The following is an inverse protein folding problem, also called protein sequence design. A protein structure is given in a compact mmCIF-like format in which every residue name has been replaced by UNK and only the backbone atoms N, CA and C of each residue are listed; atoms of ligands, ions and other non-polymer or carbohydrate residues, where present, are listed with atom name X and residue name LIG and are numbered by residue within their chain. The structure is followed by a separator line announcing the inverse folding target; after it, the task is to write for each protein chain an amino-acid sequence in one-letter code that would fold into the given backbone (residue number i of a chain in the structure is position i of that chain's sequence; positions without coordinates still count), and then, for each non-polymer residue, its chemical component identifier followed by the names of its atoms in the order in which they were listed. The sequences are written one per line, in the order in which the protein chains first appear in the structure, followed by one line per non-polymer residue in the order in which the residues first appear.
data_IF_951252468146
#
_entry.id   IF_951252468146
#
_cell.length_a   1.000
_cell.length_b   1.000
_cell.length_c   1.000
_cell.angle_alpha   90.00
_cell.angle_beta   90.00
_cell.angle_gamma   90.00
#
_symmetry.space_group_name_H-M   'P 1'
#
loop_
_entity.id
_entity.type
_entity.pdbx_description
1 polymer ?
#
# COMPACT_ATOMS: atom_id res chain seq x y z
N UNK A 1 3.86 11.92 21.60
CA UNK A 1 3.02 11.14 20.37
C UNK A 1 3.32 10.80 19.34
N UNK A 2 3.33 9.77 18.72
CA UNK A 2 3.74 9.85 17.35
C UNK A 2 2.82 10.60 16.51
N UNK A 3 3.24 10.97 15.63
CA UNK A 3 2.33 11.77 14.30
C UNK A 3 2.59 10.61 13.45
N UNK A 4 1.32 9.79 13.19
CA UNK A 4 1.34 8.98 12.53
C UNK A 4 0.11 9.21 10.93
N UNK A 5 0.62 8.52 9.90
CA UNK A 5 0.18 8.69 8.84
C UNK A 5 -0.43 7.47 8.28
N UNK A 6 -1.59 7.54 7.65
CA UNK A 6 -2.00 6.20 6.95
C UNK A 6 -1.34 5.79 5.80
N UNK A 7 -0.62 4.79 5.45
CA UNK A 7 -0.27 4.60 3.57
C UNK A 7 -1.25 3.30 3.28
N UNK A 8 -1.87 3.65 2.17
CA UNK A 8 -3.20 2.70 1.79
C UNK A 8 -2.53 2.35 0.11
N UNK A 9 -2.43 1.18 0.05
CA UNK A 9 -1.73 0.08 -1.10
C UNK A 9 -2.84 -0.63 -1.91
N UNK A 10 -2.72 -0.18 -2.80
CA UNK A 10 -4.37 -0.97 -3.85
C UNK A 10 -3.09 -2.55 -3.81
N UNK A 11 -4.14 -3.50 -3.71
CA UNK A 11 -4.30 -4.91 -4.77
C UNK A 11 -3.83 -5.35 -5.59
N UNK A 12 -5.18 -4.69 -6.65
CA UNK A 12 -5.37 -5.04 -7.94
C UNK A 12 -5.89 -3.45 -8.08
N UNK A 13 -6.54 -3.79 -9.54
CA UNK A 13 -7.56 -2.60 -10.07
C UNK A 13 -8.90 -3.31 -10.79
N UNK A 14 -9.86 -2.53 -10.98
CA UNK A 14 -10.27 -1.20 -10.71
C UNK A 14 -10.33 -1.05 -8.81
N UNK A 15 -10.67 0.35 -8.71
CA UNK A 15 -11.01 0.81 -7.37
C UNK A 15 -12.40 -0.41 -6.65
N UNK A 16 -13.44 -0.66 -7.51
CA UNK A 16 -14.41 -1.76 -7.14
C UNK A 16 -14.16 -3.27 -6.65
N UNK A 17 -13.07 -3.84 -7.14
CA UNK A 17 -12.53 -4.85 -6.70
C UNK A 17 -12.87 -4.80 -5.33
N UNK A 18 -13.49 -6.43 -4.75
CA UNK A 18 -13.58 -6.61 -3.05
C UNK A 18 -12.09 -6.01 -2.49
N UNK A 19 -10.62 -6.33 -2.66
CA UNK A 19 -9.77 -5.93 -1.63
C UNK A 19 -9.34 -4.53 -1.53
N UNK A 20 -9.67 -3.80 -2.72
CA UNK A 20 -9.27 -2.49 -2.62
C UNK A 20 -10.62 -1.29 -2.06
N UNK A 21 -12.17 -2.36 -2.12
CA UNK A 21 -13.04 -1.82 -1.01
C UNK A 21 -12.84 -2.21 0.16
N UNK A 22 -11.87 -3.29 0.95
CA UNK A 22 -11.99 -3.20 2.27
C UNK A 22 -10.76 -2.62 2.52
N UNK A 23 -9.70 -2.23 1.94
CA UNK A 23 -8.52 -1.43 2.07
C UNK A 23 -8.69 0.16 2.54
N UNK A 24 -9.93 0.36 1.22
CA UNK A 24 -10.68 1.22 1.80
C UNK A 24 -11.10 2.22 2.84
N UNK A 25 -12.16 1.01 2.94
CA UNK A 25 -12.70 0.87 4.45
C UNK A 25 -11.88 0.69 5.72
N UNK A 26 -10.92 0.15 5.71
CA UNK A 26 -9.67 0.24 7.12
C UNK A 26 -9.04 0.98 6.74
N UNK A 27 -8.48 1.95 5.96
CA UNK A 27 -7.73 3.14 5.89
C UNK A 27 -8.80 4.19 6.31
N UNK A 28 -10.20 4.37 6.21
CA UNK A 28 -11.28 5.63 6.78
C UNK A 28 -11.06 4.98 8.26
N UNK A 29 -11.32 3.74 9.00
CA UNK A 29 -11.82 4.10 10.15
C UNK A 29 -10.24 3.98 10.68
N UNK A 30 -9.21 3.75 10.62
CA UNK A 30 -7.92 3.91 10.81
C UNK A 30 -7.60 5.36 11.19
N UNK A 31 -8.06 6.37 9.73
CA UNK A 31 -8.07 7.84 9.59
C UNK A 31 -8.71 8.60 10.85
N UNK A 32 -9.85 8.43 11.00
CA UNK A 32 -10.55 8.30 11.84
C UNK A 32 -9.99 8.22 13.31
N UNK A 33 -10.13 6.98 13.60
CA UNK A 33 -9.25 6.75 14.86
C UNK A 33 -7.77 7.35 15.25
N UNK A 34 -6.93 7.83 14.43
CA UNK A 34 -5.70 8.02 14.68
C UNK A 34 -6.05 9.94 14.17
N UNK A 35 -7.04 10.62 13.57
CA UNK A 35 -7.38 11.69 13.28
C UNK A 35 -6.13 12.02 12.33
N UNK A 36 -5.72 11.31 11.23
CA UNK A 36 -4.28 11.38 10.41
C UNK A 36 -4.41 11.17 9.38
N UNK A 37 -3.82 11.81 8.27
CA UNK A 37 -4.29 11.96 6.46
C UNK A 37 -3.61 10.90 6.08
N UNK A 38 -4.41 10.44 5.12
CA UNK A 38 -3.92 8.99 4.35
C UNK A 38 -2.91 9.48 2.91
N UNK A 39 -1.95 8.47 2.69
CA UNK A 39 -1.37 8.64 1.54
C UNK A 39 -1.77 7.40 0.56
N UNK A 40 -2.06 7.62 -0.73
CA UNK A 40 -2.41 6.18 -1.40
C UNK A 40 -2.44 6.80 -3.29
N UNK A 41 -2.96 5.48 -3.72
CA UNK A 41 -2.95 5.17 -5.27
C UNK A 41 -4.54 5.36 -5.83
N UNK A 42 -4.30 5.60 -7.12
CA UNK A 42 -5.81 6.07 -7.56
C UNK A 42 -7.28 5.04 -7.17
N UNK A 43 -6.19 4.06 -7.26
CA UNK A 43 -7.66 2.67 -7.17
C UNK A 43 -8.06 2.16 -5.35
N UNK A 44 -7.52 3.15 -4.64
CA UNK A 44 -8.23 3.54 -3.55
C UNK A 44 -9.02 4.60 -3.15
N UNK A 45 -10.23 4.47 -2.83
CA UNK A 45 -11.23 5.71 -3.01
C UNK A 45 -11.81 5.68 -1.78
N UNK A 46 -11.24 6.59 -0.71
CA UNK A 46 -12.04 7.59 0.07
C UNK A 46 -12.95 8.50 0.00
N UNK A 47 -14.15 8.14 0.47
CA UNK A 47 -15.37 8.88 0.60
C UNK A 47 -15.53 9.40 1.72
N UNK A 48 -15.17 9.77 2.67
CA UNK A 48 -15.39 10.40 3.78
C UNK A 48 -14.53 11.70 3.61
N UNK A 49 -15.31 12.80 3.29
CA UNK A 49 -14.40 14.39 3.11
C UNK A 49 -14.21 14.77 4.30
N UNK A 50 -14.20 13.84 5.65
CA UNK A 50 -13.13 14.56 6.66
C UNK A 50 -11.91 14.22 6.93
N UNK A 51 -11.71 13.51 5.45
CA UNK A 51 -9.92 12.94 5.78
C UNK A 51 -9.31 13.41 4.60
N UNK A 52 -8.33 14.04 5.16
CA UNK A 52 -7.31 14.53 4.13
C UNK A 52 -6.73 13.78 3.51
N UNK A 53 -6.59 13.78 2.18
CA UNK A 53 -6.29 12.59 1.40
C UNK A 53 -4.95 13.01 0.29
N UNK A 54 -3.74 12.57 0.12
CA UNK A 54 -2.58 12.51 -1.01
C UNK A 54 -3.00 11.28 -2.10
N UNK A 55 -2.95 12.14 -2.77
CA UNK A 55 -2.62 10.68 -3.85
C UNK A 55 -1.38 10.45 -4.52
N UNK A 56 -0.85 9.64 -5.26
CA UNK A 56 0.58 9.19 -5.99
C UNK A 56 -0.23 10.11 -7.28
N UNK A 57 1.04 10.47 -8.00
CA UNK A 57 0.77 10.57 -9.68
C UNK A 57 0.84 9.18 -10.11
N UNK A 58 -0.47 9.07 -10.85
CA UNK A 58 -0.15 7.92 -11.93
C UNK A 58 -0.62 8.37 -13.40
N UNK A 59 0.24 7.96 -14.44
CA UNK A 59 -0.86 7.47 -15.83
C UNK A 59 -1.27 6.04 -16.19
N UNK A 60 -2.55 6.84 -16.51
CA UNK A 60 -3.71 6.20 -17.54
C UNK A 60 -3.18 4.23 -17.63
N UNK A 61 -3.55 3.35 -17.11
CA UNK A 61 -3.31 1.88 -17.59
C UNK A 61 -1.84 1.11 -17.00
N UNK A 62 -1.12 2.36 -16.44
CA UNK A 62 -0.01 1.73 -15.82
C UNK A 62 0.04 2.01 -14.04
N UNK A 63 -0.29 1.26 -13.68
CA UNK A 63 -0.52 1.28 -12.15
C UNK A 63 0.75 1.14 -11.29
N UNK A 64 1.23 2.31 -10.84
CA UNK A 64 2.50 2.52 -10.38
C UNK A 64 3.13 1.17 -9.36
N UNK A 65 4.93 1.10 -9.79
CA UNK A 65 5.40 0.19 -8.82
C UNK A 65 5.28 0.67 -7.41
N UNK A 66 5.24 -0.80 -6.51
CA UNK A 66 5.12 -0.12 -5.13
C UNK A 66 6.26 0.64 -4.75
N UNK A 67 7.30 0.53 -5.18
CA UNK A 67 8.30 1.34 -4.80
C UNK A 67 8.04 2.93 -5.07
N UNK A 68 7.86 3.36 -5.85
CA UNK A 68 7.24 4.32 -6.09
C UNK A 68 6.21 5.02 -5.29
N UNK A 69 5.42 4.07 -4.75
CA UNK A 69 4.58 4.17 -3.83
C UNK A 69 5.16 4.48 -2.49
N UNK A 70 6.06 4.06 -2.30
CA UNK A 70 6.91 3.85 -0.91
C UNK A 70 7.52 5.45 -0.56
N UNK A 71 8.05 5.80 -2.04
CA UNK A 71 9.17 6.56 -1.40
C UNK A 71 8.52 7.97 -1.92
N UNK A 72 7.16 7.93 -2.43
CA UNK A 72 6.01 8.79 -2.35
C UNK A 72 5.77 9.27 -0.89
N UNK A 73 5.26 8.00 -0.27
CA UNK A 73 4.94 7.73 1.01
C UNK A 73 5.98 8.20 1.96
N UNK A 74 6.89 8.14 2.01
CA UNK A 74 8.08 8.70 2.80
C UNK A 74 8.61 10.06 2.65
N UNK A 75 8.30 11.18 1.70
CA UNK A 75 8.70 12.27 1.32
C UNK A 75 7.25 13.16 1.79
N UNK A 76 6.34 12.20 1.45
CA UNK A 76 4.79 13.34 2.13
C UNK A 76 4.88 12.90 3.37
N UNK A 77 5.45 12.15 4.18
CA UNK A 77 5.98 11.97 5.73
C UNK A 77 6.70 12.86 6.15
N UNK A 78 7.57 12.95 5.44
CA UNK A 78 8.33 14.15 5.83
C UNK A 78 8.05 15.48 5.76
N UNK A 79 7.46 15.54 4.53
CA UNK A 79 6.43 16.78 4.40
C UNK A 79 5.49 17.54 5.41
N UNK A 80 4.72 16.32 6.00
CA UNK A 80 4.10 17.00 6.94
C UNK A 80 4.35 16.07 8.30
N UNK A 81 5.87 15.83 8.46
CA UNK A 81 6.60 15.61 9.93
C UNK A 81 5.99 14.55 10.39
N UNK A 82 5.52 13.73 9.59
CA UNK A 82 5.31 12.31 10.36
C UNK A 82 5.79 11.37 10.35
N UNK A 83 5.75 10.58 11.74
CA UNK A 83 7.09 9.84 12.17
C UNK A 83 6.98 8.27 12.05
N UNK A 84 5.92 8.04 11.94
CA UNK A 84 5.20 7.04 11.73
C UNK A 84 3.95 6.74 10.61
N UNK A 85 4.21 5.43 10.09
CA UNK A 85 3.64 5.19 8.85
C UNK A 85 2.65 4.35 9.08
N UNK A 86 1.47 3.60 9.46
CA UNK A 86 0.88 2.81 9.12
C UNK A 86 0.27 2.38 8.30
N UNK A 87 0.32 1.29 7.76
CA UNK A 87 0.75 0.45 6.65
C UNK A 87 -0.68 -0.79 6.29
N UNK A 88 -1.79 -0.22 5.14
CA UNK A 88 -3.12 -0.99 5.13
C UNK A 88 -2.63 -1.79 3.59
N UNK A 89 -3.09 -2.21 3.97
CA UNK A 89 -2.44 -3.27 2.44
C UNK A 89 -3.15 -4.91 2.16
N UNK A 90 -3.75 -5.83 0.91
CA UNK A 90 -4.10 -7.09 1.24
C UNK A 90 -2.71 -7.54 1.53
N UNK A 91 -3.23 -8.71 2.67
CA UNK A 91 -2.10 -9.21 3.36
C UNK A 91 -0.95 -10.14 2.53
N UNK A 92 -1.32 -10.47 1.66
CA UNK A 92 -0.38 -11.22 0.89
C UNK A 92 0.87 -10.37 -0.22
N UNK A 93 0.36 -8.72 -0.03
CA UNK A 93 1.45 -7.67 -0.45
C UNK A 93 2.12 -7.66 0.56
N UNK A 94 1.53 -7.16 1.58
CA UNK A 94 2.35 -6.88 2.60
C UNK A 94 3.37 -7.13 2.62
N UNK A 95 4.46 -8.34 2.51
CA UNK A 95 5.71 -8.37 2.92
C UNK A 95 6.59 -7.60 1.97
N UNK A 96 6.18 -7.15 0.88
CA UNK A 96 6.70 -6.09 -0.33
C UNK A 96 6.57 -4.97 -0.17
N UNK A 97 5.35 -4.04 0.46
CA UNK A 97 4.76 -3.06 0.88
C UNK A 97 6.16 -2.58 1.89
N UNK A 98 6.05 -3.61 2.89
CA UNK A 98 7.38 -3.18 3.89
C UNK A 98 8.49 -2.83 3.51
N UNK A 99 9.31 -4.37 2.88
CA UNK A 99 10.50 -4.17 2.07
C UNK A 99 10.58 -2.60 1.38
N UNK A 100 10.03 -2.19 0.77
CA UNK A 100 10.20 -1.10 0.00
C UNK A 100 10.15 0.42 0.72
N UNK A 101 8.70 0.08 1.77
CA UNK A 101 9.08 1.01 2.40
C UNK A 101 10.06 1.59 3.69
N UNK A 102 10.53 0.31 3.98
CA UNK A 102 11.97 0.45 4.58
C UNK A 102 13.07 0.54 3.79
N UNK A 103 13.14 0.54 2.59
CA UNK A 103 14.02 0.79 1.89
C UNK A 103 13.71 2.22 1.04
N UNK A 104 12.89 2.60 1.06
CA UNK A 104 12.32 4.43 0.81
C UNK A 104 12.55 4.97 1.98
N UNK A 105 12.70 5.01 3.40
CA UNK A 105 12.80 5.03 4.73
C UNK A 105 14.38 5.35 4.37
N UNK A 106 15.31 4.24 4.67
CA UNK A 106 16.59 4.25 4.35
C UNK A 106 17.34 5.19 3.46
N UNK A 107 16.98 5.24 2.00
CA UNK A 107 17.56 5.80 1.13
C UNK A 107 17.04 7.23 1.57
N UNK A 108 16.25 7.97 2.21
CA UNK A 108 15.62 9.11 2.34
C UNK A 108 16.14 9.53 3.85
N UNK A 109 16.96 8.82 4.48
CA UNK A 109 17.73 8.96 6.06
C UNK A 109 16.89 9.57 6.64
N UNK A 110 15.27 9.89 6.53
CA UNK A 110 14.67 9.97 7.76
C UNK A 110 14.44 8.51 8.84
N UNK A 111 14.18 9.04 9.79
CA UNK A 111 13.57 7.96 11.35
C UNK A 111 12.08 8.35 11.41
N UNK A 112 11.18 6.98 10.35
CA UNK A 112 10.36 6.90 9.95
C UNK A 112 10.14 5.47 10.36
N UNK A 113 8.69 5.22 11.84
CA UNK A 113 8.64 4.03 12.45
C UNK A 113 7.22 3.54 11.09
N UNK A 114 7.96 2.01 10.69
CA UNK A 114 6.47 1.58 10.34
C UNK A 114 5.64 0.68 10.55
N UNK A 115 4.36 0.31 11.14
CA UNK A 115 3.43 0.04 11.65
C UNK A 115 2.56 -1.02 10.88
N UNK A 116 1.67 -2.02 11.11
CA UNK A 116 1.24 -2.71 10.38
C UNK A 116 -0.39 -3.06 11.16
N UNK A 117 -1.40 -2.58 10.26
CA UNK A 117 -2.59 -2.03 11.20
C UNK A 117 -3.29 -3.31 11.24
N UNK A 118 -3.55 -3.90 12.78
CA UNK A 118 -3.54 -5.34 12.80
C UNK A 118 -4.92 -6.07 12.22
N UNK A 119 -5.98 -5.09 11.47
CA UNK A 119 -7.28 -5.49 10.87
C UNK A 119 -6.79 -6.01 9.74
N UNK A 120 -5.49 -5.55 8.82
CA UNK A 120 -4.81 -5.99 8.01
C UNK A 120 -4.81 -7.97 8.19
N UNK A 121 -4.32 -7.93 9.69
CA UNK A 121 -3.82 -9.64 10.13
C UNK A 121 -4.61 -10.63 10.58
N UNK A 122 -5.87 -10.13 10.46
CA UNK A 122 -6.88 -10.37 11.84
C UNK A 122 -7.35 -11.49 10.71
N UNK A 123 -8.14 -13.08 11.63
CA UNK A 123 -8.59 -14.26 10.78
C UNK A 123 -9.73 -14.32 10.11
N UNK A 124 -10.50 -13.04 9.91
CA UNK A 124 -11.76 -12.67 9.23
C UNK A 124 -12.04 -12.44 7.82
N UNK A 125 -10.46 -12.40 7.07
CA UNK A 125 -10.43 -12.49 6.47
C UNK A 125 -9.67 -13.64 5.38
N UNK A 126 -10.51 -14.91 4.94
CA UNK A 126 -9.54 -15.84 4.35
C UNK A 126 -8.19 -15.17 3.46
N UNK A 127 -6.95 -15.58 3.47
CA UNK A 127 -6.00 -14.77 2.84
C UNK A 127 -6.72 -15.18 0.75
N UNK A 128 -7.45 -15.98 0.71
CA UNK A 128 -8.15 -15.56 -0.94
C UNK A 128 -9.03 -14.77 -0.99
N UNK A 129 -9.67 -14.92 -0.15
CA UNK A 129 -10.65 -13.51 -0.25
C UNK A 129 -10.10 -12.21 -1.08
N UNK A 130 -8.64 -11.76 -0.77
CA UNK A 130 -7.84 -10.74 -1.45
C UNK A 130 -7.94 -10.80 -2.97
N UNK A 131 -8.49 -11.98 -3.53
CA UNK A 131 -7.78 -11.92 -4.99
C UNK A 131 -9.44 -12.12 -5.59
N UNK A 132 -9.34 -11.30 -6.78
CA UNK A 132 -10.78 -10.88 -7.51
C UNK A 132 -10.56 -11.31 -8.96
N UNK A 133 -11.40 -12.12 -9.44
CA UNK A 133 -11.32 -12.68 -10.75
C UNK A 133 -11.56 -11.21 -11.48
N UNK A 134 -12.49 -10.10 -11.30
CA UNK A 134 -12.85 -8.88 -11.98
C UNK A 134 -11.69 -7.89 -12.02
N UNK A 135 -10.51 -8.01 -11.31
CA UNK A 135 -9.39 -7.55 -11.09
C UNK A 135 -8.65 -7.25 -13.05
N UNK A 136 -8.25 -6.20 -13.58
CA UNK A 136 -8.08 -6.19 -14.60
C UNK A 136 -6.53 -6.53 -14.57
N UNK A 137 -6.03 -6.52 -13.71
CA UNK A 137 -4.54 -6.79 -13.41
C UNK A 137 -4.48 -8.59 -13.00
N UNK A 138 -4.75 -9.44 -14.11
CA UNK A 138 -4.08 -11.23 -14.22
C UNK A 138 -3.51 -11.19 -13.11
N UNK A 139 -2.37 -10.64 -12.19
CA UNK A 139 -2.12 -11.16 -11.51
C UNK A 139 -2.54 -11.56 -9.64
N UNK A 140 -3.57 -10.79 -9.99
CA UNK A 140 -4.61 -10.39 -8.61
C UNK A 140 -5.53 -10.81 -8.74
N UNK A 141 -5.71 -11.47 -10.18
CA UNK A 141 -7.18 -12.53 -10.02
C UNK A 141 -7.13 -13.82 -9.07
N UNK A 142 -5.75 -14.20 -8.71
CA UNK A 142 -6.07 -15.77 -8.08
C UNK A 142 -4.30 -16.09 -7.86
N UNK A 143 -4.41 -16.54 -6.48
CA UNK A 143 -2.92 -16.73 -5.20
C UNK A 143 -2.27 -17.34 -5.93
N UNK A 144 -2.41 -18.17 -7.23
CA UNK A 144 -1.41 -19.12 -8.18
C UNK A 144 -1.01 -18.06 -8.57
N UNK A 145 -1.35 -17.00 -9.67
CA UNK A 145 -1.04 -16.13 -10.48
C UNK A 145 -0.04 -15.08 -9.64
N UNK A 146 -0.72 -14.99 -8.23
CA UNK A 146 -0.04 -13.93 -7.60
C UNK A 146 1.91 -14.39 -7.41
N UNK A 147 1.51 -15.61 -7.07
CA UNK A 147 2.79 -16.52 -6.19
C UNK A 147 3.49 -16.29 -7.15
N UNK A 148 3.16 -16.63 -8.43
CA UNK A 148 4.04 -16.64 -9.50
C UNK A 148 5.30 -15.72 -9.84
N UNK A 149 4.54 -14.80 -9.71
CA UNK A 149 4.96 -13.33 -10.13
C UNK A 149 5.93 -12.88 -8.75
N UNK A 150 5.48 -12.89 -7.15
CA UNK A 150 6.05 -12.68 -6.19
C UNK A 150 7.32 -13.44 -5.69
N UNK A 151 7.18 -15.15 -6.30
CA UNK A 151 8.51 -15.49 -5.96
C UNK A 151 10.01 -15.03 -7.18
N UNK A 152 9.28 -14.78 -7.95
CA UNK A 152 10.34 -14.02 -9.08
C UNK A 152 11.14 -12.47 -8.15
N UNK A 153 10.00 -11.50 -7.62
CA UNK A 153 10.21 -10.71 -7.06
C UNK A 153 11.17 -10.75 -5.69
N UNK A 154 10.93 -11.67 -4.86
CA UNK A 154 11.59 -12.14 -3.90
C UNK A 154 12.78 -12.58 -4.28
N UNK A 155 13.25 -13.07 -5.32
CA UNK A 155 14.82 -13.90 -5.43
C UNK A 155 15.60 -12.69 -6.42
N UNK A 156 14.95 -11.36 -6.93
CA UNK A 156 15.57 -10.24 -7.61
C UNK A 156 16.31 -9.48 -6.30
N UNK A 157 17.40 -9.30 -6.91
CA UNK A 157 18.33 -8.43 -6.62
C UNK A 157 17.90 -7.30 -6.46
N UNK A 158 17.57 -6.98 -4.95
CA UNK A 158 16.92 -5.15 -5.49
C UNK A 158 17.72 -4.44 -6.09
N UNK A 159 18.78 -4.24 -6.05
CA UNK A 159 19.61 -3.21 -6.78
C UNK A 159 18.98 -3.44 -8.38
N UNK A 160 18.60 -4.53 -8.80
CA UNK A 160 18.34 -4.90 -10.26
C UNK A 160 16.69 -4.29 -9.89
N UNK A 161 16.34 -4.88 -8.79
CA UNK A 161 14.43 -4.31 -8.62
C UNK A 161 14.34 -3.02 -8.77
N UNK A 162 14.98 -1.96 -8.44
CA UNK A 162 14.68 -0.36 -8.00
C UNK A 162 14.85 0.30 -9.55
N UNK A 163 16.11 -0.69 -10.36
CA UNK A 163 15.83 0.23 -11.73
C UNK A 163 14.40 -0.39 -12.22
N UNK A 164 14.18 -1.18 -12.24
CA UNK A 164 12.44 -1.36 -12.79
C UNK A 164 11.16 -1.18 -11.78
N UNK A 165 11.77 -0.75 -10.88
CA UNK A 165 10.51 -0.23 -10.17
C UNK A 165 10.38 1.37 -9.88
N UNK A 166 11.29 1.89 -10.33
CA UNK A 166 11.34 3.29 -10.01
C UNK A 166 11.07 4.06 -11.53
#
# INVERSE_FOLDING_TARGET
MNKIGIVAFSFGAPSTISANTQITRIAEDQARLHNAPIYTQKDIKIHDSGIVVYQTDEEPGCPPPTLRIARGAVKWAKELSINELEIICAEPHLWRVKRDLEEAIRESGEKIIISVCPQIVLRDYHEDSWFDLSSTQKRTRSRRAWEKRENILKLLPFSIYTKIAS
#
